data_IF_806985946651
#
_entry.id   IF_806985946651
#
_cell.length_a   1.000
_cell.length_b   1.000
_cell.length_c   1.000
_cell.angle_alpha   90.00
_cell.angle_beta   90.00
_cell.angle_gamma   90.00
#
_symmetry.space_group_name_H-M   'P 1'
#
loop_
_entity.id
_entity.type
_entity.pdbx_description
1 polymer ?
#
# COMPACT_ATOMS: atom_id res chain seq x y z
N UNK A 1 -5.19 -24.08 2.12
CA UNK A 1 -5.94 -23.06 1.34
C UNK A 1 -4.90 -21.86 1.07
N UNK A 2 -5.11 -21.25 -0.19
CA UNK A 2 -3.91 -20.09 -0.40
C UNK A 2 -4.38 -19.11 -0.01
N UNK A 3 -3.71 -17.84 0.53
CA UNK A 3 -4.07 -16.53 0.81
C UNK A 3 -3.43 -16.14 0.20
N UNK A 4 -3.44 -14.27 -0.45
CA UNK A 4 -3.12 -13.45 -1.25
C UNK A 4 -2.86 -12.51 -0.05
N UNK A 5 -1.69 -11.83 0.20
CA UNK A 5 -1.52 -10.54 0.68
C UNK A 5 -0.78 -9.49 -0.12
N UNK A 6 -1.57 -8.30 -0.19
CA UNK A 6 -1.04 -7.33 -1.24
C UNK A 6 0.08 -6.65 -0.80
N UNK A 7 1.15 -6.13 -1.66
CA UNK A 7 2.44 -5.28 -1.21
C UNK A 7 1.44 -4.04 -1.86
N UNK A 8 1.29 -3.00 -0.40
CA UNK A 8 0.92 -1.42 -1.07
C UNK A 8 2.10 -0.54 -1.16
N UNK A 9 3.33 -0.70 -1.28
CA UNK A 9 4.24 0.12 -1.23
C UNK A 9 4.98 0.97 -2.42
N UNK A 10 4.40 0.88 -3.62
CA UNK A 10 4.25 1.17 -4.88
C UNK A 10 3.13 2.32 -4.88
N UNK A 11 1.81 2.57 -4.18
CA UNK A 11 0.93 3.02 -3.79
C UNK A 11 1.79 4.30 -3.12
N UNK A 12 2.33 4.11 -2.12
CA UNK A 12 3.14 5.40 -1.45
C UNK A 12 4.13 5.57 -2.06
N UNK A 13 4.93 5.04 -3.80
CA UNK A 13 5.92 5.73 -3.72
C UNK A 13 5.08 6.88 -4.91
N UNK A 14 4.00 6.09 -5.45
CA UNK A 14 3.18 7.07 -6.68
C UNK A 14 2.66 8.19 -5.98
N UNK A 15 2.60 8.30 -4.35
CA UNK A 15 2.14 9.57 -3.95
C UNK A 15 3.29 10.24 -2.93
N UNK A 16 4.18 9.49 -3.10
CA UNK A 16 5.61 10.45 -2.22
C UNK A 16 6.50 10.84 -3.48
N UNK A 17 6.16 10.70 -4.51
CA UNK A 17 6.38 11.45 -5.87
C UNK A 17 5.57 12.77 -6.39
N UNK A 18 4.85 13.09 -5.87
CA UNK A 18 3.66 14.05 -5.64
C UNK A 18 3.81 15.33 -4.56
N UNK A 19 4.15 14.73 -3.37
CA UNK A 19 4.09 15.29 -2.06
C UNK A 19 3.07 15.75 -1.78
N UNK A 20 1.77 15.32 -1.94
CA UNK A 20 0.22 15.00 -1.60
C UNK A 20 0.11 13.79 -0.78
N UNK A 21 -1.32 13.09 -0.89
CA UNK A 21 -2.12 12.36 0.03
C UNK A 21 -2.62 11.65 -1.37
N UNK A 22 -2.72 11.70 -2.98
CA UNK A 22 -3.07 11.29 -3.57
C UNK A 22 -1.71 10.24 -4.66
N UNK A 23 -1.93 8.83 -4.91
CA UNK A 23 -3.44 8.04 -4.01
C UNK A 23 -3.22 7.95 -2.77
N UNK A 24 -4.03 7.80 -2.10
CA UNK A 24 -4.54 7.33 -0.34
C UNK A 24 -4.54 6.06 0.13
N UNK A 25 -2.95 5.88 0.54
CA UNK A 25 -2.44 4.45 0.71
C UNK A 25 -3.09 3.94 1.21
N UNK A 26 -4.22 4.31 2.92
CA UNK A 26 -5.34 3.63 3.47
C UNK A 26 -5.98 3.32 2.60
N UNK A 27 -6.99 4.03 2.12
CA UNK A 27 -7.71 3.48 0.99
C UNK A 27 -7.46 2.67 0.25
N UNK A 28 -6.01 2.71 -0.17
CA UNK A 28 -5.95 1.45 -1.25
C UNK A 28 -5.97 0.12 -0.69
N UNK A 29 -5.27 -0.16 0.92
CA UNK A 29 -5.61 -1.07 1.18
C UNK A 29 -6.68 -1.70 1.79
N UNK A 30 -7.57 -0.80 2.25
CA UNK A 30 -9.17 -1.22 2.76
C UNK A 30 -9.90 -2.06 1.11
N UNK A 31 -9.52 -1.26 0.02
CA UNK A 31 -9.87 -1.67 -1.38
C UNK A 31 -9.38 -2.85 -1.51
N UNK A 32 -8.41 -3.61 -1.48
CA UNK A 32 -7.40 -4.29 -1.92
C UNK A 32 -8.69 -5.51 -0.97
N UNK A 33 -8.74 -5.53 0.55
CA UNK A 33 -9.16 -6.34 1.09
C UNK A 33 -10.41 -6.43 1.21
N UNK A 34 -11.32 -5.24 0.87
CA UNK A 34 -12.36 -5.66 -0.08
C UNK A 34 -12.93 -6.25 -1.60
N UNK A 35 -11.54 -6.39 -2.25
CA UNK A 35 -11.64 -7.25 -3.32
C UNK A 35 -10.97 -8.35 -3.25
N UNK A 36 -11.05 -9.00 -1.90
CA UNK A 36 -10.42 -10.31 -1.75
C UNK A 36 -9.35 -10.36 -1.06
N UNK A 37 -8.16 -9.47 -0.82
CA UNK A 37 -7.08 -10.12 -0.34
C UNK A 37 -7.13 -10.38 1.13
N UNK A 38 -6.87 -11.11 1.50
CA UNK A 38 -6.34 -11.85 2.76
C UNK A 38 -5.88 -10.94 3.71
N UNK A 39 -4.82 -10.46 3.54
CA UNK A 39 -4.19 -9.33 4.42
C UNK A 39 -3.09 -7.71 3.38
N UNK A 40 -2.64 -7.06 3.98
CA UNK A 40 -1.68 -6.30 3.59
C UNK A 40 -0.51 -6.13 3.81
N UNK A 41 0.79 -6.41 2.76
CA UNK A 41 2.11 -6.62 3.35
C UNK A 41 2.87 -4.72 3.42
N UNK A 42 3.78 -4.32 4.23
CA UNK A 42 4.20 -2.94 3.95
C UNK A 42 5.70 -3.63 4.37
N UNK A 43 6.72 -2.95 3.87
CA UNK A 43 8.04 -2.64 4.44
C UNK A 43 8.51 -1.62 4.44
N UNK A 44 8.44 -0.90 5.46
CA UNK A 44 9.13 0.58 6.03
C UNK A 44 10.07 0.42 5.77
N UNK A 45 10.65 1.60 4.94
CA UNK A 45 12.31 1.70 5.22
C UNK A 45 13.00 2.66 5.99
N UNK A 46 14.22 2.22 6.59
CA UNK A 46 15.06 3.51 7.04
C UNK A 46 14.77 4.83 6.43
N UNK A 47 15.12 5.37 5.21
CA UNK A 47 15.05 6.31 4.54
C UNK A 47 13.40 6.71 4.19
N UNK A 48 12.25 6.26 4.39
CA UNK A 48 10.78 6.41 3.76
C UNK A 48 10.50 6.77 2.51
N UNK A 49 11.17 6.07 1.44
CA UNK A 49 11.17 6.18 0.34
C UNK A 49 9.71 5.80 -0.30
N UNK A 50 9.05 5.31 0.56
CA UNK A 50 7.53 4.98 0.25
C UNK A 50 6.73 4.93 1.38
N UNK A 51 6.53 3.75 2.28
CA UNK A 51 5.89 3.21 3.25
C UNK A 51 7.19 4.22 4.52
#
# INVERSE_FOLDING_TARGET
MIKLSVNINKVATLRNSRGGNIPDVVKAAIDCERFGANGITVHPRPDQRHI
#
